data_IF_044979178892
#
_entry.id   IF_044979178892
#
_cell.length_a   1.000
_cell.length_b   1.000
_cell.length_c   1.000
_cell.angle_alpha   90.00
_cell.angle_beta   90.00
_cell.angle_gamma   90.00
#
_symmetry.space_group_name_H-M   'P 1'
#
loop_
_entity.id
_entity.type
_entity.pdbx_description
1 polymer ?
#
# COMPACT_ATOMS: atom_id res chain seq x y z
N UNK A 1 0.98 22.81 -12.92
CA UNK A 1 -0.79 22.89 -13.09
C UNK A 1 -1.28 22.02 -12.25
N UNK A 2 -1.69 22.18 -10.63
CA UNK A 2 -1.73 21.19 -8.95
C UNK A 2 -2.66 20.31 -9.53
N UNK A 3 -2.42 18.78 -9.57
CA UNK A 3 -3.32 18.19 -9.83
C UNK A 3 -3.76 17.53 -8.58
N UNK A 4 -5.03 17.92 -8.31
CA UNK A 4 -5.21 17.29 -6.98
C UNK A 4 -6.29 16.37 -7.46
N UNK A 5 -5.98 15.14 -7.71
CA UNK A 5 -6.40 13.70 -7.25
C UNK A 5 -7.46 13.35 -6.47
N UNK A 6 -8.64 13.66 -6.37
CA UNK A 6 -9.45 13.42 -5.50
C UNK A 6 -9.54 11.44 -5.17
N UNK A 7 -9.28 10.89 -4.51
CA UNK A 7 -9.39 9.70 -4.16
C UNK A 7 -10.98 9.39 -3.84
N UNK A 8 -11.58 7.95 -4.84
CA UNK A 8 -13.12 7.79 -4.31
C UNK A 8 -12.98 7.01 -2.46
N UNK A 9 -13.75 7.67 -2.34
CA UNK A 9 -14.49 6.81 -1.00
C UNK A 9 -15.19 5.65 -1.64
N UNK A 10 -14.82 4.21 -1.31
CA UNK A 10 -15.18 2.66 -1.79
C UNK A 10 -16.16 2.85 -0.76
N UNK A 11 -17.73 2.96 -0.68
CA UNK A 11 -18.50 2.13 0.01
C UNK A 11 -18.87 0.46 0.27
N UNK A 12 -18.13 -0.21 0.80
CA UNK A 12 -17.86 -1.08 0.95
C UNK A 12 -19.67 -1.68 1.12
N UNK A 13 -20.38 -2.26 0.95
CA UNK A 13 -21.86 -3.27 0.97
C UNK A 13 -21.26 -4.55 2.13
N UNK A 14 -21.63 -4.42 3.30
CA UNK A 14 -21.91 -5.69 4.08
C UNK A 14 -22.50 -6.96 3.63
N UNK A 15 -21.62 -8.10 3.62
CA UNK A 15 -22.45 -9.09 3.14
C UNK A 15 -21.48 -9.65 3.96
N UNK A 16 -22.56 -10.85 5.44
CA UNK A 16 -22.34 -11.45 6.14
C UNK A 16 -21.28 -12.72 5.80
N UNK A 17 -20.38 -12.49 7.26
CA UNK A 17 -19.13 -13.77 6.88
C UNK A 17 -19.73 -14.39 8.11
N UNK A 18 -19.48 -16.16 7.38
CA UNK A 18 -20.08 -17.30 7.80
C UNK A 18 -19.22 -17.59 9.38
N UNK A 19 -20.20 -18.19 10.38
CA UNK A 19 -19.58 -18.60 11.74
C UNK A 19 -18.12 -19.55 11.53
N UNK A 20 -17.24 -18.86 12.21
CA UNK A 20 -15.84 -19.78 12.37
C UNK A 20 -15.64 -20.29 14.05
N UNK A 21 -15.33 -21.18 14.40
CA UNK A 21 -15.33 -22.02 15.56
C UNK A 21 -13.80 -22.07 15.98
N UNK A 22 -13.47 -21.03 17.39
CA UNK A 22 -12.59 -20.94 18.06
C UNK A 22 -13.01 -21.96 19.11
N UNK A 23 -11.82 -22.98 19.16
CA UNK A 23 -11.96 -23.31 20.75
C UNK A 23 -11.66 -22.57 22.21
N UNK A 24 -12.56 -22.61 22.63
CA UNK A 24 -12.38 -21.65 24.02
C UNK A 24 -11.43 -22.62 24.98
N UNK A 25 -10.47 -21.92 25.15
CA UNK A 25 -9.45 -22.40 26.92
C UNK A 25 -10.62 -22.32 27.99
N UNK A 26 -9.96 -23.38 28.65
CA UNK A 26 -11.07 -23.93 29.54
C UNK A 26 -11.36 -23.00 30.85
N UNK A 27 -12.32 -22.38 31.45
CA UNK A 27 -13.18 -21.88 32.66
C UNK A 27 -12.82 -23.14 33.73
N UNK A 28 -11.96 -21.92 34.57
CA UNK A 28 -12.03 -22.96 35.85
C UNK A 28 -13.26 -23.05 36.48
N UNK A 29 -13.74 -23.75 37.38
CA UNK A 29 -14.80 -24.38 37.61
C UNK A 29 -15.02 -24.22 39.45
N UNK A 30 -16.10 -22.89 39.92
CA UNK A 30 -16.47 -23.41 41.57
C UNK A 30 -17.56 -23.00 41.76
N UNK A 31 -18.42 -23.34 42.18
CA UNK A 31 -20.10 -23.88 42.60
C UNK A 31 -20.55 -22.23 43.86
N UNK A 32 -21.45 -21.76 43.39
CA UNK A 32 -22.79 -21.27 44.28
C UNK A 32 -22.38 -21.23 45.96
N UNK A 33 -23.10 -19.82 46.45
CA UNK A 33 -23.33 -19.32 48.05
C UNK A 33 -22.74 -19.86 49.00
N UNK A 34 -21.28 -20.67 48.66
CA UNK A 34 -20.45 -20.80 50.29
C UNK A 34 -19.09 -20.67 49.96
N UNK A 35 -19.32 -19.47 49.59
CA UNK A 35 -17.31 -18.93 49.76
C UNK A 35 -16.96 -19.48 48.63
N UNK A 36 -17.29 -19.68 47.35
CA UNK A 36 -16.69 -19.94 46.52
C UNK A 36 -16.82 -18.89 45.22
N UNK A 37 -15.81 -18.75 44.50
CA UNK A 37 -15.09 -17.75 43.72
C UNK A 37 -16.39 -18.12 42.50
N UNK A 38 -16.92 -16.76 42.22
CA UNK A 38 -18.07 -16.98 40.99
C UNK A 38 -17.13 -16.62 39.54
N UNK A 39 -17.27 -17.40 38.91
CA UNK A 39 -16.72 -17.35 37.54
C UNK A 39 -17.19 -16.63 36.80
N UNK A 40 -16.89 -15.46 35.86
CA UNK A 40 -17.28 -14.23 34.90
C UNK A 40 -18.34 -14.73 33.85
N UNK A 41 -18.44 -16.08 33.65
CA UNK A 41 -19.30 -17.13 32.90
C UNK A 41 -21.14 -16.28 33.45
N UNK A 42 -20.70 -17.39 34.80
CA UNK A 42 -21.79 -17.21 35.88
C UNK A 42 -22.35 -15.83 36.77
N UNK A 43 -21.73 -14.68 35.74
CA UNK A 43 -21.80 -13.97 36.57
C UNK A 43 -23.35 -13.51 36.40
N UNK A 44 -23.92 -12.09 37.50
CA UNK A 44 -25.11 -11.84 36.89
C UNK A 44 -25.02 -10.46 35.82
N UNK A 45 -25.71 -10.28 35.30
CA UNK A 45 -25.86 -9.81 33.89
C UNK A 45 -26.50 -7.98 34.63
N UNK A 46 -25.94 -7.48 33.99
CA UNK A 46 -27.00 -5.59 34.53
C UNK A 46 -27.17 -5.26 32.97
N UNK A 47 -28.56 -5.34 32.44
CA UNK A 47 -29.10 -5.11 31.66
C UNK A 47 -29.90 -3.81 31.51
N UNK A 48 -29.31 -2.80 31.32
CA UNK A 48 -30.14 -1.69 30.75
C UNK A 48 -29.51 -0.55 29.70
N UNK A 49 -29.24 -0.16 28.78
CA UNK A 49 -28.63 0.02 27.74
C UNK A 49 -27.79 1.42 27.47
N UNK A 50 -26.76 1.45 27.23
CA UNK A 50 -25.50 2.79 27.67
C UNK A 50 -25.63 2.92 29.25
N UNK A 51 -24.64 2.13 29.38
CA UNK A 51 -23.86 2.65 30.77
C UNK A 51 -23.09 3.58 30.81
N UNK A 52 -23.56 4.62 30.85
CA UNK A 52 -23.41 6.41 31.25
C UNK A 52 -22.68 5.86 32.16
N UNK A 53 -21.49 5.38 32.74
CA UNK A 53 -21.13 5.48 34.99
C UNK A 53 -20.44 7.16 34.88
N UNK A 54 -21.75 7.57 35.75
CA UNK A 54 -21.65 8.68 36.17
C UNK A 54 -21.09 8.42 38.15
N UNK A 55 -20.58 9.44 38.35
CA UNK A 55 -20.53 9.23 39.92
C UNK A 55 -21.54 8.41 40.66
N UNK A 56 -21.20 7.56 41.55
CA UNK A 56 -21.98 7.29 42.04
C UNK A 56 -22.82 6.23 41.84
N UNK A 57 -23.00 5.54 40.52
CA UNK A 57 -23.73 4.79 40.11
C UNK A 57 -22.95 3.30 39.41
N UNK A 58 -21.90 3.15 39.80
CA UNK A 58 -21.56 1.96 39.12
C UNK A 58 -21.69 0.45 39.24
N UNK A 59 -21.82 -0.27 38.85
CA UNK A 59 -22.42 -1.23 39.12
C UNK A 59 -21.76 -2.48 39.57
N UNK A 60 -20.88 -1.94 40.60
CA UNK A 60 -20.15 -2.96 41.51
C UNK A 60 -20.63 -3.00 43.03
N UNK A 61 -21.57 -2.69 43.30
CA UNK A 61 -21.95 -2.50 44.63
C UNK A 61 -22.31 -3.69 45.72
N UNK A 62 -21.56 -5.05 45.18
CA UNK A 62 -21.50 -6.15 46.11
C UNK A 62 -20.38 -6.92 46.22
N UNK A 63 -19.02 -6.16 45.83
CA UNK A 63 -17.90 -7.11 45.34
C UNK A 63 -17.73 -8.20 44.20
N UNK A 64 -18.57 -8.64 43.81
CA UNK A 64 -19.34 -9.88 43.16
C UNK A 64 -19.19 -8.95 42.17
N UNK A 65 -18.41 -10.31 41.01
CA UNK A 65 -18.39 -10.06 39.58
C UNK A 65 -19.96 -9.89 38.64
N UNK A 66 -19.33 -8.87 37.44
CA UNK A 66 -20.87 -8.33 36.50
C UNK A 66 -20.32 -8.52 34.99
N UNK A 67 -21.78 -9.45 34.50
CA UNK A 67 -21.55 -8.78 33.21
C UNK A 67 -22.32 -8.02 32.60
N UNK A 68 -22.05 -6.77 31.64
CA UNK A 68 -22.87 -6.00 31.32
C UNK A 68 -23.08 -6.27 30.03
N UNK A 69 -24.58 -5.97 29.87
CA UNK A 69 -25.38 -5.87 28.23
C UNK A 69 -25.46 -5.02 27.38
N UNK A 70 -24.73 -4.71 26.69
CA UNK A 70 -25.03 -3.50 25.81
C UNK A 70 -23.62 -2.81 25.81
N UNK A 71 -23.61 -1.62 25.63
CA UNK A 71 -22.40 -0.51 25.27
C UNK A 71 -22.18 0.21 26.59
N UNK A 72 -20.88 0.47 26.69
CA UNK A 72 -20.36 1.12 28.21
C UNK A 72 -19.30 2.17 27.51
N UNK A 73 -20.00 3.38 28.21
CA UNK A 73 -19.20 4.81 27.64
C UNK A 73 -18.55 5.27 28.83
N UNK A 74 -17.43 5.65 28.88
CA UNK A 74 -16.99 6.07 30.05
C UNK A 74 -16.41 7.82 29.50
N UNK A 75 -17.14 8.39 29.55
CA UNK A 75 -16.73 10.30 29.58
C UNK A 75 -17.07 11.00 30.41
N UNK A 76 -15.72 11.67 30.64
CA UNK A 76 -15.49 12.95 31.77
C UNK A 76 -15.42 11.79 33.06
N UNK A 77 -14.43 12.48 33.67
CA UNK A 77 -13.36 11.55 35.04
C UNK A 77 -14.38 11.46 35.96
N UNK A 78 -15.34 11.41 35.90
CA UNK A 78 -16.84 11.24 37.10
C UNK A 78 -17.07 9.14 38.00
N UNK A 79 -15.96 8.95 37.49
CA UNK A 79 -16.01 7.81 37.39
C UNK A 79 -14.81 7.16 38.80
N UNK A 80 -15.19 6.56 39.96
CA UNK A 80 -14.14 5.83 41.12
C UNK A 80 -13.66 4.72 40.11
N UNK A 81 -12.39 4.46 40.45
CA UNK A 81 -11.81 2.87 39.98
C UNK A 81 -12.36 1.62 40.84
N UNK A 82 -13.25 1.87 41.92
CA UNK A 82 -13.76 0.76 42.32
C UNK A 82 -15.06 0.97 42.33
N UNK A 83 -15.95 1.48 41.26
CA UNK A 83 -17.02 1.23 41.17
C UNK A 83 -17.23 0.21 39.61
N UNK A 84 -15.98 -0.16 38.93
CA UNK A 84 -15.84 -0.75 37.75
C UNK A 84 -15.08 -2.01 38.08
N UNK A 85 -14.39 -2.36 38.89
CA UNK A 85 -13.43 -3.25 39.00
C UNK A 85 -13.66 -4.78 39.51
N UNK A 86 -15.39 -4.81 39.22
CA UNK A 86 -16.05 -6.05 39.14
C UNK A 86 -16.91 -6.81 38.06
N UNK A 87 -16.43 -5.55 36.71
CA UNK A 87 -17.27 -5.57 35.37
C UNK A 87 -15.92 -7.01 35.04
N UNK A 88 -16.35 -8.15 34.35
CA UNK A 88 -15.77 -9.20 33.89
C UNK A 88 -15.76 -9.70 32.56
N UNK A 89 -16.91 -9.15 31.97
CA UNK A 89 -17.57 -8.93 30.72
C UNK A 89 -18.72 -7.67 30.25
N UNK A 90 -18.71 -7.36 29.03
CA UNK A 90 -19.07 -6.51 28.16
C UNK A 90 -19.41 -7.03 27.45
N UNK A 91 -20.80 -7.52 26.93
CA UNK A 91 -21.47 -7.83 25.77
C UNK A 91 -21.80 -6.52 24.80
N UNK A 92 -20.95 -5.81 24.56
CA UNK A 92 -21.06 -5.17 23.92
C UNK A 92 -19.59 -3.97 23.51
N UNK A 93 -19.67 -2.63 23.74
CA UNK A 93 -18.81 -1.76 22.86
C UNK A 93 -18.30 -1.28 24.41
N UNK A 94 -17.15 -1.18 24.35
CA UNK A 94 -16.23 -0.15 25.55
C UNK A 94 -15.73 1.01 24.74
N UNK A 95 -16.33 2.45 25.12
CA UNK A 95 -16.08 3.21 24.65
C UNK A 95 -15.38 4.13 26.05
N UNK A 96 -14.14 4.97 25.80
CA UNK A 96 -12.96 5.46 26.81
C UNK A 96 -12.94 6.34 25.88
N UNK A 97 -13.31 7.78 26.05
CA UNK A 97 -13.52 8.83 24.99
C UNK A 97 -13.11 10.46 26.25
N UNK A 98 -12.65 11.54 25.33
CA UNK A 98 -12.45 12.46 26.40
C UNK A 98 -12.28 12.88 28.09
N UNK A 99 -11.31 11.69 27.94
CA UNK A 99 -10.84 11.75 29.76
C UNK A 99 -9.70 12.29 30.26
N UNK A 100 -9.43 13.63 30.28
CA UNK A 100 -8.51 14.42 30.56
C UNK A 100 -7.80 14.47 31.86
N UNK A 101 -7.94 14.16 32.90
CA UNK A 101 -7.44 14.08 34.14
C UNK A 101 -7.08 12.11 34.44
N UNK A 102 -8.03 11.11 33.40
CA UNK A 102 -7.81 10.16 33.42
C UNK A 102 -6.01 9.48 33.19
N UNK A 103 -5.49 9.30 34.30
CA UNK A 103 -3.70 8.87 33.82
C UNK A 103 -3.20 7.70 34.49
N UNK A 104 -3.91 6.86 35.40
CA UNK A 104 -4.03 5.85 35.82
C UNK A 104 -4.50 4.46 34.54
N UNK A 105 -4.21 3.32 35.20
CA UNK A 105 -4.71 2.39 34.36
C UNK A 105 -6.31 2.27 34.51
N UNK A 106 -6.65 1.70 34.01
CA UNK A 106 -8.26 1.64 33.46
C UNK A 106 -8.97 0.67 34.60
N UNK A 107 -10.12 0.68 34.73
CA UNK A 107 -10.81 1.10 36.29
C UNK A 107 -11.36 -1.01 36.10
N UNK A 108 -10.68 -1.68 35.20
CA UNK A 108 -10.79 -3.08 34.89
C UNK A 108 -10.00 -4.35 35.27
N UNK A 109 -10.37 -4.46 36.80
CA UNK A 109 -9.53 -5.29 36.95
C UNK A 109 -9.73 -6.62 36.61
N UNK A 110 -10.74 -7.22 36.51
CA UNK A 110 -11.38 -8.70 36.08
C UNK A 110 -11.60 -8.60 34.33
N UNK A 111 -11.67 -7.60 33.35
CA UNK A 111 -12.20 -7.77 32.82
C UNK A 111 -11.47 -8.62 31.54
N UNK A 112 -12.06 -9.60 31.11
CA UNK A 112 -12.04 -11.30 30.38
C UNK A 112 -12.78 -10.87 28.76
N UNK A 113 -13.70 -10.86 28.67
CA UNK A 113 -14.64 -11.07 27.56
C UNK A 113 -14.91 -9.50 27.03
N UNK A 114 -14.69 -8.93 25.92
CA UNK A 114 -15.56 -7.89 24.88
C UNK A 114 -15.74 -8.50 23.58
N UNK A 115 -17.21 -8.32 23.65
CA UNK A 115 -17.34 -9.18 22.34
C UNK A 115 -17.10 -7.41 21.25
N UNK A 116 -17.71 -6.45 21.62
CA UNK A 116 -18.07 -5.42 20.62
C UNK A 116 -16.37 -4.61 20.44
N UNK A 117 -16.60 -3.64 20.17
CA UNK A 117 -15.03 -2.40 19.64
C UNK A 117 -14.92 -1.60 20.81
N UNK A 118 -13.40 -1.75 21.29
CA UNK A 118 -13.09 -0.87 22.14
C UNK A 118 -12.16 0.01 22.11
N UNK A 119 -12.66 1.38 21.85
CA UNK A 119 -12.35 2.89 21.67
C UNK A 119 -11.61 3.10 23.13
N UNK A 120 -10.87 3.75 22.68
CA UNK A 120 -9.65 4.24 23.39
C UNK A 120 -9.22 5.81 23.23
N UNK A 121 -10.37 6.93 22.71
CA UNK A 121 -9.91 8.35 22.13
C UNK A 121 -9.53 9.49 22.87
N UNK A 122 -8.68 10.41 22.57
CA UNK A 122 -8.91 11.50 23.58
C UNK A 122 -8.42 11.34 24.89
N UNK A 123 -7.71 10.62 25.10
CA UNK A 123 -7.09 10.66 26.75
C UNK A 123 -5.83 11.38 26.72
N UNK A 124 -5.51 12.23 26.90
CA UNK A 124 -4.38 13.31 26.80
C UNK A 124 -3.31 12.75 28.16
N UNK A 125 -3.87 12.49 28.82
CA UNK A 125 -3.30 11.83 30.59
C UNK A 125 -2.72 10.45 30.71
N UNK A 126 -3.42 9.71 29.80
CA UNK A 126 -3.57 8.09 30.19
C UNK A 126 -2.48 7.49 29.83
N UNK A 127 -1.65 6.78 30.86
CA UNK A 127 0.12 6.37 30.94
C UNK A 127 -0.18 4.82 30.49
N UNK A 128 -0.79 4.37 30.72
CA UNK A 128 -1.24 2.55 30.34
C UNK A 128 -2.19 2.20 30.42
N UNK A 129 -2.61 1.27 29.81
CA UNK A 129 -3.82 0.16 29.33
C UNK A 129 -3.88 -0.62 30.25
N UNK A 130 -3.03 -0.71 31.28
CA UNK A 130 -3.46 -1.96 32.80
C UNK A 130 -4.89 -1.87 32.92
N UNK A 131 -5.25 -2.92 32.78
CA UNK A 131 -7.00 -3.78 33.17
C UNK A 131 -7.66 -4.08 32.00
N UNK A 132 -6.74 -4.58 31.06
CA UNK A 132 -7.08 -4.83 29.99
C UNK A 132 -6.44 -6.30 29.21
N UNK A 133 -5.52 -6.48 30.36
CA UNK A 133 -5.06 -8.08 30.19
C UNK A 133 -5.31 -9.03 29.88
N UNK A 134 -6.63 -9.08 30.62
CA UNK A 134 -7.30 -10.48 29.89
C UNK A 134 -7.91 -10.73 28.99
N UNK A 135 -8.27 -9.75 28.20
CA UNK A 135 -9.13 -9.02 27.03
C UNK A 135 -8.17 -10.29 25.99
N UNK A 136 -8.57 -10.79 25.46
CA UNK A 136 -7.96 -11.86 24.46
C UNK A 136 -8.42 -11.22 23.27
N UNK A 137 -9.59 -11.09 22.96
CA UNK A 137 -10.35 -10.89 21.54
C UNK A 137 -11.54 -9.53 21.71
N UNK A 138 -11.33 -8.77 20.56
CA UNK A 138 -11.87 -7.68 20.33
C UNK A 138 -12.74 -7.41 18.71
N UNK A 139 -13.62 -6.77 18.31
CA UNK A 139 -14.33 -6.86 16.93
C UNK A 139 -13.55 -5.27 16.39
N UNK A 140 -13.01 -4.63 16.85
CA UNK A 140 -11.95 -3.63 16.72
C UNK A 140 -11.54 -2.68 17.84
N UNK A 141 -9.96 -2.35 17.39
CA UNK A 141 -9.32 -1.65 18.44
C UNK A 141 -9.27 -0.38 17.96
N UNK A 142 -9.44 0.48 18.68
CA UNK A 142 -8.69 2.02 18.21
C UNK A 142 -8.48 2.73 19.35
N UNK A 143 -6.94 2.92 19.18
CA UNK A 143 -6.02 3.63 19.92
C UNK A 143 -5.63 5.29 19.50
N UNK A 144 -6.24 6.24 19.58
CA UNK A 144 -6.48 7.62 18.94
C UNK A 144 -6.25 8.84 20.04
N UNK A 145 -4.97 9.73 19.72
CA UNK A 145 -4.90 10.88 20.59
C UNK A 145 -4.42 10.66 22.14
N UNK A 146 -3.20 9.29 22.20
CA UNK A 146 -2.71 9.28 23.83
C UNK A 146 -1.77 9.88 23.88
N UNK A 147 -1.03 10.60 23.92
CA UNK A 147 -0.02 11.36 23.87
C UNK A 147 0.61 10.80 25.17
N UNK A 148 0.44 10.33 26.32
CA UNK A 148 0.92 9.94 27.40
C UNK A 148 1.42 8.63 27.32
N UNK A 149 0.15 7.73 26.59
CA UNK A 149 0.61 6.46 26.71
C UNK A 149 2.13 5.89 26.18
N UNK A 150 2.34 5.27 26.93
CA UNK A 150 4.17 4.25 27.14
C UNK A 150 4.26 3.13 26.05
N UNK A 151 3.71 2.74 26.88
CA UNK A 151 3.22 1.39 25.31
C UNK A 151 2.04 0.62 25.67
N UNK A 152 1.93 -0.12 25.10
CA UNK A 152 0.52 -1.19 24.97
C UNK A 152 0.49 -2.42 25.81
N UNK A 153 1.56 -2.62 26.90
CA UNK A 153 1.59 -3.82 27.82
C UNK A 153 0.05 -4.55 28.12
N UNK A 154 -0.64 -3.85 28.51
CA UNK A 154 -1.96 -3.91 28.67
C UNK A 154 -2.88 -4.40 27.64
N UNK A 155 -2.61 -4.54 26.80
CA UNK A 155 -3.46 -5.70 25.39
C UNK A 155 -2.56 -7.31 25.38
N UNK A 156 -1.56 -7.33 26.22
CA UNK A 156 -1.05 -9.00 25.57
C UNK A 156 -1.46 -9.68 25.93
N UNK A 157 -2.62 -9.70 26.35
CA UNK A 157 -3.98 -11.05 26.29
C UNK A 157 -4.14 -11.30 24.74
N UNK A 158 -4.04 -9.91 23.63
CA UNK A 158 -5.25 -9.62 22.44
C UNK A 158 -4.66 -10.53 21.64
N UNK A 159 -5.36 -11.62 21.44
CA UNK A 159 -4.83 -12.28 20.64
C UNK A 159 -5.64 -12.64 18.64
N UNK A 160 -6.56 -11.68 19.02
CA UNK A 160 -7.51 -11.34 17.39
C UNK A 160 -8.32 -9.94 17.89
N UNK A 161 -7.65 -8.92 16.84
CA UNK A 161 -8.04 -7.17 17.03
C UNK A 161 -9.19 -7.27 15.57
N UNK A 162 -10.09 -8.26 15.49
CA UNK A 162 -11.04 -8.68 14.45
C UNK A 162 -10.47 -7.74 12.92
N UNK A 163 -12.07 -6.68 13.01
CA UNK A 163 -11.79 -6.42 11.78
C UNK A 163 -10.74 -5.18 11.42
N UNK A 164 -10.51 -4.28 12.40
CA UNK A 164 -9.40 -3.30 12.46
C UNK A 164 -8.98 -2.62 14.03
N UNK A 165 -7.43 -2.89 13.42
CA UNK A 165 -6.27 -2.07 14.77
C UNK A 165 -6.13 -0.68 14.15
N UNK A 166 -6.78 0.62 14.80
CA UNK A 166 -5.96 1.61 14.11
C UNK A 166 -5.62 2.67 15.68
N UNK A 167 -4.27 2.76 15.19
CA UNK A 167 -3.60 3.30 16.02
C UNK A 167 -2.95 5.06 15.61
N UNK A 168 -3.55 6.02 15.81
CA UNK A 168 -2.84 7.62 15.38
C UNK A 168 -2.86 8.43 16.59
N UNK A 169 -2.35 9.54 16.19
CA UNK A 169 -1.62 10.61 17.18
C UNK A 169 -1.29 10.00 18.38
N UNK A 170 -0.67 8.94 18.68
CA UNK A 170 0.07 8.07 19.46
C UNK A 170 1.54 7.70 19.82
N UNK A 171 1.85 7.87 20.30
CA UNK A 171 3.73 7.94 20.46
C UNK A 171 4.01 6.38 21.49
N UNK A 172 3.10 5.99 22.11
CA UNK A 172 3.78 4.23 22.81
C UNK A 172 4.14 3.58 21.99
N UNK A 173 4.90 2.64 22.58
CA UNK A 173 5.55 1.89 21.96
C UNK A 173 4.65 0.43 21.20
N UNK A 174 4.74 -0.25 20.56
CA UNK A 174 3.69 -1.20 20.41
C UNK A 174 3.98 -2.38 21.20
N UNK A 175 4.98 -2.41 21.82
CA UNK A 175 4.89 -2.96 22.83
C UNK A 175 3.84 -4.10 23.62
N UNK A 176 3.29 -5.22 23.97
CA UNK A 176 1.90 -5.51 24.51
C UNK A 176 1.39 -6.04 23.27
N UNK A 177 1.58 -5.83 22.25
CA UNK A 177 0.60 -6.44 20.79
C UNK A 177 1.34 -8.14 20.76
N UNK A 178 2.19 -8.01 21.29
CA UNK A 178 3.04 -9.33 20.44
C UNK A 178 2.36 -10.82 20.39
N UNK A 179 1.40 -10.85 20.73
CA UNK A 179 0.59 -11.78 20.52
C UNK A 179 -0.91 -11.97 19.46
N UNK A 180 -1.02 -10.73 18.89
CA UNK A 180 -1.82 -10.62 17.88
C UNK A 180 -1.55 -11.91 16.77
N UNK A 181 -1.80 -12.75 16.53
CA UNK A 181 -2.06 -13.35 15.68
C UNK A 181 -2.48 -12.94 13.85
N UNK A 182 -3.99 -12.00 13.89
CA UNK A 182 -4.34 -11.49 12.86
C UNK A 182 -5.21 -10.18 13.60
N UNK A 183 -5.51 -9.38 12.20
CA UNK A 183 -6.17 -8.40 11.86
C UNK A 183 -6.07 -8.22 10.46
N UNK A 184 -7.78 -8.09 10.45
CA UNK A 184 -8.05 -7.64 8.70
C UNK A 184 -7.92 -6.58 8.69
N UNK A 185 -8.10 -5.03 9.11
CA UNK A 185 -6.96 -4.01 8.72
C UNK A 185 -6.20 -2.92 9.95
N UNK A 186 -4.95 -3.17 9.55
CA UNK A 186 -4.08 -2.77 10.29
C UNK A 186 -3.73 -0.86 9.91
N UNK A 187 -4.32 0.28 10.35
CA UNK A 187 -4.07 1.52 10.45
C UNK A 187 -3.14 2.16 11.70
N UNK A 188 -1.89 2.38 11.12
CA UNK A 188 -1.00 3.36 11.77
C UNK A 188 -1.01 4.58 10.36
N UNK A 189 -1.67 5.59 11.40
CA UNK A 189 -1.49 7.00 11.30
C UNK A 189 -1.04 8.25 11.87
N UNK A 190 -0.27 9.42 11.40
CA UNK A 190 0.08 9.61 13.05
C UNK A 190 0.73 8.78 14.16
N UNK A 191 1.80 7.72 13.88
CA UNK A 191 2.26 7.09 14.81
C UNK A 191 3.60 7.33 15.06
N UNK A 192 3.97 7.65 16.13
CA UNK A 192 4.81 9.02 17.00
C UNK A 192 5.97 7.81 17.07
N UNK A 193 5.70 6.14 17.34
CA UNK A 193 6.93 5.18 17.35
C UNK A 193 7.96 5.04 16.51
N UNK A 194 8.98 4.45 16.60
CA UNK A 194 10.41 4.03 16.25
C UNK A 194 10.35 2.86 15.06
N UNK A 195 9.73 1.59 15.57
CA UNK A 195 9.46 0.09 15.11
C UNK A 195 7.87 -0.09 15.17
N UNK A 196 8.00 -1.59 15.19
CA UNK A 196 6.77 -1.98 15.27
C UNK A 196 6.60 -3.69 16.15
N UNK A 197 7.72 -3.69 17.03
CA UNK A 197 8.28 -4.74 18.00
C UNK A 197 7.16 -5.54 18.46
N UNK A 198 6.17 -4.64 18.97
CA UNK A 198 4.93 -5.75 19.06
C UNK A 198 4.19 -6.61 18.25
N UNK A 199 4.27 -6.50 16.89
CA UNK A 199 3.64 -7.28 15.79
C UNK A 199 4.21 -8.87 15.92
N UNK A 200 4.93 -9.37 16.43
CA UNK A 200 5.50 -10.38 16.62
C UNK A 200 4.93 -11.65 15.56
N UNK A 201 3.65 -12.10 16.61
CA UNK A 201 2.89 -12.82 16.16
C UNK A 201 2.13 -12.32 14.89
N UNK A 202 2.30 -11.52 14.10
CA UNK A 202 1.04 -11.16 13.18
C UNK A 202 1.28 -11.79 11.98
N UNK A 203 0.62 -12.85 11.33
CA UNK A 203 0.76 -13.65 10.40
C UNK A 203 0.45 -12.97 8.63
N UNK A 204 -0.61 -12.10 9.23
CA UNK A 204 -1.79 -12.04 8.14
C UNK A 204 -2.43 -10.50 8.32
N UNK A 205 -2.55 -10.15 7.50
CA UNK A 205 -3.19 -8.57 7.37
C UNK A 205 -3.52 -8.29 5.92
N UNK A 206 -4.99 -8.20 5.89
CA UNK A 206 -6.17 -7.38 4.96
C UNK A 206 -5.36 -6.71 3.91
N UNK A 207 -5.44 -5.63 4.88
CA UNK A 207 -5.39 -3.90 4.11
C UNK A 207 -4.32 -3.39 5.65
N UNK A 208 -2.86 -2.70 4.99
CA UNK A 208 -2.44 -1.90 5.55
C UNK A 208 -1.95 -0.35 5.38
N UNK A 209 -2.49 0.49 6.38
CA UNK A 209 -1.79 1.65 5.88
C UNK A 209 -0.93 1.89 6.92
N UNK A 210 0.14 2.63 6.54
CA UNK A 210 1.13 3.33 7.32
C UNK A 210 1.31 4.83 6.99
N UNK A 211 0.91 5.38 7.48
CA UNK A 211 0.96 6.97 7.25
C UNK A 211 1.59 7.98 8.26
N UNK A 212 2.07 8.75 7.89
CA UNK A 212 2.00 9.95 8.36
C UNK A 212 3.13 9.80 9.77
N UNK A 213 3.90 8.78 10.01
CA UNK A 213 4.93 8.18 11.01
C UNK A 213 6.02 9.10 11.01
N UNK A 214 6.04 10.14 11.52
CA UNK A 214 7.59 10.52 11.29
C UNK A 214 8.53 9.62 11.95
N UNK A 215 8.40 9.04 12.89
CA UNK A 215 9.67 8.73 13.62
C UNK A 215 10.09 7.13 13.28
N UNK A 216 8.95 6.68 12.42
CA UNK A 216 9.47 5.13 12.07
C UNK A 216 10.19 4.99 11.49
N UNK A 217 11.04 4.07 11.11
CA UNK A 217 12.72 3.97 10.47
C UNK A 217 12.30 2.57 9.81
N UNK A 218 11.41 1.50 10.49
CA UNK A 218 11.70 0.11 9.76
C UNK A 218 10.54 -0.45 10.21
N UNK A 219 10.08 -1.82 9.76
CA UNK A 219 9.24 -2.68 10.37
C UNK A 219 9.42 -3.46 10.97
N UNK A 220 10.46 -3.44 12.16
CA UNK A 220 11.11 -4.24 12.94
C UNK A 220 10.47 -4.61 13.84
N UNK A 221 9.82 -6.00 13.87
CA UNK A 221 8.70 -6.53 14.40
C UNK A 221 7.75 -7.67 13.94
N UNK A 222 7.91 -6.93 12.25
CA UNK A 222 6.49 -7.59 11.43
C UNK A 222 6.99 -9.24 10.75
N UNK A 223 7.83 -9.58 11.46
CA UNK A 223 9.09 -10.84 10.43
C UNK A 223 8.03 -11.95 10.48
N UNK A 224 7.05 -11.62 11.25
CA UNK A 224 6.08 -13.06 10.76
C UNK A 224 5.03 -12.91 9.76
N UNK A 225 5.15 -12.12 8.90
CA UNK A 225 4.23 -11.61 8.50
C UNK A 225 4.24 -12.01 7.34
N UNK A 226 3.27 -12.81 6.05
CA UNK A 226 3.29 -13.76 4.88
C UNK A 226 2.68 -12.81 3.47
N UNK A 227 1.33 -12.48 3.99
CA UNK A 227 0.34 -12.63 2.97
C UNK A 227 -0.19 -10.97 3.33
N UNK A 228 -0.92 -9.96 2.27
CA UNK A 228 -1.77 -9.08 1.89
C UNK A 228 -1.96 -9.01 1.34
N UNK A 229 -3.08 -8.35 1.16
CA UNK A 229 -4.37 -8.06 0.37
C UNK A 229 -3.90 -6.50 -0.39
N UNK A 230 -3.31 -5.52 0.52
CA UNK A 230 -3.52 -4.06 -0.02
C UNK A 230 -2.13 -3.72 1.28
N UNK A 231 -1.48 -2.67 0.45
CA UNK A 231 -0.94 -1.97 1.75
C UNK A 231 -0.87 -0.63 0.87
N UNK A 232 -0.88 0.49 1.62
CA UNK A 232 -0.64 1.61 1.72
C UNK A 232 0.63 2.50 2.79
N UNK A 233 1.76 2.98 1.85
CA UNK A 233 2.77 3.06 3.10
C UNK A 233 3.58 4.63 2.84
N UNK A 234 3.25 5.25 3.10
CA UNK A 234 3.85 6.75 2.63
C UNK A 234 3.64 7.60 4.03
N UNK A 235 4.16 8.66 3.53
CA UNK A 235 4.21 10.38 4.31
C UNK A 235 5.51 9.90 5.39
N UNK A 236 6.50 8.57 5.77
CA UNK A 236 7.08 8.52 7.07
C UNK A 236 8.65 9.30 6.32
N UNK A 237 8.80 10.56 7.25
CA UNK A 237 9.85 10.95 6.88
C UNK A 237 11.20 10.61 7.06
N UNK A 238 11.03 9.46 8.28
CA UNK A 238 12.29 8.75 8.44
C UNK A 238 12.40 7.07 8.30
N UNK A 239 11.71 6.35 7.35
CA UNK A 239 11.44 5.31 7.02
C UNK A 239 12.62 5.30 5.83
N UNK A 240 13.56 4.33 6.33
CA UNK A 240 14.79 3.97 5.95
C UNK A 240 14.49 2.82 4.90
N UNK A 241 13.74 1.72 5.54
CA UNK A 241 13.49 0.51 4.88
C UNK A 241 12.68 -0.09 5.20
N UNK A 242 12.78 -1.60 4.61
CA UNK A 242 11.19 -2.52 4.73
C UNK A 242 12.02 -3.66 5.91
N UNK A 243 12.92 -3.29 6.58
CA UNK A 243 14.00 -4.09 7.90
C UNK A 243 12.35 -4.94 8.41
N UNK A 244 12.15 -6.02 8.25
CA UNK A 244 10.94 -6.50 9.45
C UNK A 244 9.93 -6.92 8.43
N UNK A 245 9.68 -7.07 7.18
CA UNK A 245 8.72 -8.06 6.19
C UNK A 245 9.12 -9.07 5.54
N UNK A 246 10.65 -9.61 6.21
CA UNK A 246 11.22 -10.64 5.19
C UNK A 246 10.86 -12.00 4.91
N UNK A 247 9.59 -12.34 5.63
CA UNK A 247 8.70 -13.03 5.00
C UNK A 247 7.60 -12.60 4.41
N UNK A 248 7.03 -11.92 3.86
CA UNK A 248 6.47 -10.99 3.04
C UNK A 248 6.51 -12.05 1.41
N UNK A 249 5.70 -12.99 1.27
CA UNK A 249 5.46 -13.42 -0.15
C UNK A 249 4.58 -12.46 -1.23
N UNK A 250 3.47 -12.43 -0.53
CA UNK A 250 2.34 -11.91 -1.44
C UNK A 250 1.74 -10.81 -1.50
N UNK A 251 1.60 -9.39 -1.95
CA UNK A 251 0.58 -8.24 -2.13
C UNK A 251 -0.15 -8.65 -3.22
N UNK A 252 -1.50 -9.41 -2.65
CA UNK A 252 -2.64 -9.46 -3.80
C UNK A 252 -2.98 -8.62 -4.64
N UNK A 253 -3.47 -7.26 -4.21
CA UNK A 253 -3.81 -5.82 -4.71
C UNK A 253 -2.65 -5.17 -4.81
N UNK A 254 -3.01 -4.14 -4.30
CA UNK A 254 -1.56 -3.02 -4.28
C UNK A 254 -1.21 -2.86 -3.39
N UNK A 255 0.51 -3.10 -3.46
CA UNK A 255 1.73 -2.26 -2.83
C UNK A 255 1.32 -0.82 -3.37
N UNK A 256 1.56 0.74 -2.70
CA UNK A 256 1.88 1.43 -2.87
C UNK A 256 2.94 2.36 -1.37
N UNK A 257 3.95 2.57 -2.51
CA UNK A 257 5.08 3.38 -1.61
C UNK A 257 5.27 4.38 -2.08
N UNK A 258 4.90 5.12 -1.12
CA UNK A 258 4.69 6.69 -1.33
C UNK A 258 4.79 7.86 -0.58
N UNK A 259 6.03 8.78 -1.12
CA UNK A 259 6.42 10.46 0.07
C UNK A 259 7.28 9.61 0.78
N UNK A 260 8.31 8.59 1.29
CA UNK A 260 9.10 8.64 2.03
C UNK A 260 10.19 8.84 1.57
N UNK A 261 10.76 10.12 2.26
CA UNK A 261 11.91 11.15 1.43
C UNK A 261 13.40 10.59 2.06
N UNK A 262 13.51 9.58 2.88
CA UNK A 262 14.63 9.26 3.47
C UNK A 262 14.51 7.82 3.07
N UNK A 263 13.80 7.09 2.22
CA UNK A 263 13.98 5.54 1.62
C UNK A 263 14.62 4.80 0.81
N UNK A 264 15.90 4.36 1.33
CA UNK A 264 16.68 4.05 0.11
C UNK A 264 17.04 2.42 -0.21
N UNK A 265 16.17 1.70 0.23
CA UNK A 265 16.50 0.76 0.28
C UNK A 265 15.04 -0.74 0.91
N UNK A 266 14.94 -1.48 -0.20
CA UNK A 266 13.85 -2.21 -0.18
C UNK A 266 14.12 -3.66 -0.27
N UNK A 267 15.30 -4.31 0.73
CA UNK A 267 15.92 -5.42 0.84
C UNK A 267 15.18 -6.30 1.55
N UNK A 268 14.27 -6.07 2.60
CA UNK A 268 13.17 -6.14 3.76
C UNK A 268 12.17 -6.94 2.86
N UNK A 269 12.13 -6.74 1.19
CA UNK A 269 10.82 -7.22 0.72
C UNK A 269 11.19 -8.60 0.21
N UNK A 270 12.40 -9.06 0.11
CA UNK A 270 13.78 -10.23 -0.82
C UNK A 270 12.65 -11.05 -1.13
N UNK A 271 11.85 -11.57 -0.33
CA UNK A 271 10.60 -12.73 -0.46
C UNK A 271 9.85 -12.54 -1.03
N UNK A 272 9.47 -11.58 -1.62
CA UNK A 272 8.35 -11.09 -2.34
C UNK A 272 8.08 -11.32 -3.89
N UNK A 273 7.35 -12.94 -4.28
CA UNK A 273 7.33 -12.89 -5.21
C UNK A 273 6.07 -12.86 -6.57
N UNK A 274 5.43 -11.63 -5.68
CA UNK A 274 3.93 -11.42 -6.52
C UNK A 274 3.07 -10.36 -6.12
N UNK A 275 3.28 -9.50 -6.44
CA UNK A 275 2.53 -8.21 -6.68
C UNK A 275 1.29 -7.72 -7.33
N UNK A 276 0.63 -7.57 -7.25
CA UNK A 276 -1.33 -7.20 -8.12
C UNK A 276 -0.53 -5.49 -8.56
N UNK A 277 -0.51 -4.66 -8.26
CA UNK A 277 -0.27 -3.09 -8.20
C UNK A 277 0.95 -2.84 -7.33
N UNK A 278 2.26 -2.57 -8.30
CA UNK A 278 3.18 -2.31 -7.38
C UNK A 278 3.85 -0.53 -7.94
N UNK A 279 3.17 0.23 -7.33
CA UNK A 279 3.35 1.43 -7.15
C UNK A 279 4.29 2.08 -6.09
N UNK A 280 5.63 2.69 -6.74
CA UNK A 280 6.87 3.30 -6.02
C UNK A 280 6.60 4.56 -6.25
N UNK A 281 6.61 5.60 -5.70
CA UNK A 281 5.78 6.42 -6.20
C UNK A 281 6.49 8.22 -4.95
N UNK A 282 7.12 9.08 -5.52
CA UNK A 282 7.89 10.13 -4.57
C UNK A 282 8.82 9.78 -3.79
N UNK A 283 9.63 8.27 -3.82
CA UNK A 283 10.93 8.54 -2.88
C UNK A 283 12.18 8.78 -3.57
N UNK A 284 12.46 10.21 -3.25
CA UNK A 284 13.86 10.43 -4.07
C UNK A 284 15.02 10.28 -4.05
N UNK A 285 15.23 9.56 -2.37
CA UNK A 285 16.67 9.00 -1.92
C UNK A 285 16.48 7.19 -2.54
N UNK A 286 15.29 6.81 -3.09
CA UNK A 286 15.34 5.34 -3.51
C UNK A 286 16.49 4.90 -4.32
N UNK A 287 17.78 4.55 -4.22
CA UNK A 287 18.46 4.17 -5.62
C UNK A 287 18.45 2.94 -6.35
N UNK A 288 17.81 2.06 -6.04
CA UNK A 288 17.34 0.31 -6.54
C UNK A 288 16.19 0.19 -6.39
N UNK A 289 15.97 -0.96 -6.67
CA UNK A 289 15.11 -2.05 -6.58
C UNK A 289 15.11 -3.11 -5.79
N UNK A 290 16.40 -3.21 -5.45
CA UNK A 290 16.88 -4.20 -4.48
C UNK A 290 16.33 -5.19 -3.26
N UNK A 291 15.90 -6.00 -3.57
CA UNK A 291 14.78 -7.04 -2.47
C UNK A 291 13.40 -7.40 -3.49
N UNK A 292 13.69 -6.71 -4.51
CA UNK A 292 12.51 -7.44 -5.82
C UNK A 292 12.85 -8.60 -6.52
N UNK A 293 14.05 -8.64 -6.05
CA UNK A 293 14.59 -9.80 -7.41
C UNK A 293 13.72 -10.66 -7.63
N UNK A 294 12.99 -11.59 -6.97
CA UNK A 294 12.11 -12.63 -7.26
C UNK A 294 10.76 -12.40 -7.84
N UNK A 295 10.24 -11.21 -8.02
CA UNK A 295 8.90 -10.75 -8.77
C UNK A 295 9.19 -10.99 -9.90
N UNK A 296 7.79 -12.12 -9.89
CA UNK A 296 7.94 -12.88 -11.28
C UNK A 296 6.76 -11.85 -11.91
N UNK A 297 5.48 -11.75 -11.44
CA UNK A 297 4.21 -11.33 -11.65
C UNK A 297 3.78 -9.53 -11.20
N UNK A 298 3.43 -8.94 -12.46
CA UNK A 298 2.84 -7.28 -12.12
C UNK A 298 1.80 -7.36 -12.62
N UNK A 299 0.72 -7.07 -12.15
CA UNK A 299 -0.55 -6.55 -13.09
C UNK A 299 -0.30 -5.04 -13.63
N UNK A 300 0.20 -4.00 -12.39
CA UNK A 300 0.52 -2.86 -12.46
C UNK A 300 2.05 -2.44 -12.34
N UNK A 301 2.63 -1.53 -12.59
CA UNK A 301 4.18 -1.13 -12.43
C UNK A 301 3.83 0.17 -12.97
N UNK A 302 4.03 1.15 -11.56
CA UNK A 302 4.50 2.38 -11.82
C UNK A 302 5.74 2.80 -11.10
N UNK A 303 6.84 3.53 -11.65
CA UNK A 303 7.93 4.24 -10.77
C UNK A 303 7.73 5.87 -11.19
N UNK A 304 7.45 6.70 -10.62
CA UNK A 304 7.18 7.73 -10.57
C UNK A 304 7.90 9.10 -9.36
N UNK A 305 8.52 9.57 -10.35
CA UNK A 305 9.59 10.68 -9.32
C UNK A 305 10.07 10.27 -8.03
N UNK A 306 10.90 8.77 -8.32
CA UNK A 306 12.20 8.41 -7.58
C UNK A 306 13.69 8.82 -8.63
N UNK A 307 14.11 10.34 -8.24
CA UNK A 307 14.99 11.06 -8.77
C UNK A 307 16.14 10.21 -8.57
N UNK A 308 16.92 9.20 -7.51
CA UNK A 308 18.05 8.81 -7.20
C UNK A 308 17.64 7.01 -8.22
N UNK A 309 16.96 6.71 -8.35
CA UNK A 309 16.37 5.26 -8.90
C UNK A 309 17.69 5.25 -10.15
N UNK A 310 18.99 4.46 -9.96
CA UNK A 310 19.35 4.48 -11.32
C UNK A 310 19.29 3.07 -11.96
N UNK A 311 18.45 2.23 -11.11
CA UNK A 311 18.84 0.44 -11.54
C UNK A 311 17.69 0.15 -11.65
N UNK A 312 16.95 -0.54 -12.72
CA UNK A 312 15.76 -1.69 -12.37
C UNK A 312 16.57 -3.28 -12.31
N UNK A 313 17.73 -3.62 -12.34
CA UNK A 313 18.17 -4.98 -12.67
C UNK A 313 17.21 -6.02 -11.41
N UNK A 314 16.69 -5.45 -10.51
CA UNK A 314 16.03 -6.40 -10.00
C UNK A 314 14.45 -6.65 -10.12
N UNK A 315 14.56 -6.29 -11.17
CA UNK A 315 13.24 -6.78 -11.99
C UNK A 315 13.38 -7.52 -13.13
N UNK A 316 14.39 -8.29 -13.19
CA UNK A 316 15.12 -9.25 -14.19
C UNK A 316 14.18 -10.39 -14.57
N UNK A 317 13.36 -10.63 -13.45
CA UNK A 317 12.62 -12.14 -13.43
C UNK A 317 10.99 -11.79 -13.95
N UNK A 318 10.73 -10.14 -14.39
CA UNK A 318 9.60 -9.67 -14.70
C UNK A 318 9.55 -9.93 -16.06
N UNK A 319 8.35 -10.92 -16.53
CA UNK A 319 8.21 -11.50 -17.58
C UNK A 319 6.72 -11.13 -18.42
N UNK A 320 5.64 -10.57 -17.77
CA UNK A 320 4.82 -10.15 -18.34
C UNK A 320 4.19 -9.05 -17.53
N UNK A 321 3.99 -7.80 -18.01
CA UNK A 321 3.07 -6.72 -17.14
C UNK A 321 1.66 -6.76 -18.38
N UNK A 322 0.78 -5.91 -17.38
CA UNK A 322 -0.45 -5.52 -18.00
C UNK A 322 -0.21 -4.11 -18.34
N UNK A 323 0.44 -3.34 -17.53
CA UNK A 323 0.81 -1.82 -17.42
C UNK A 323 1.69 -1.40 -17.05
N UNK A 324 2.74 -0.82 -17.75
CA UNK A 324 3.84 -0.27 -17.04
C UNK A 324 3.97 1.20 -17.30
N UNK A 325 4.52 2.61 -16.43
CA UNK A 325 4.43 3.33 -16.35
C UNK A 325 6.13 3.92 -15.22
N UNK A 326 6.73 4.24 -16.17
CA UNK A 326 7.88 5.41 -15.72
C UNK A 326 8.42 6.56 -16.08
N UNK A 327 8.21 6.85 -14.99
CA UNK A 327 7.82 8.84 -15.07
C UNK A 327 8.82 9.60 -14.31
N UNK A 328 9.35 10.32 -14.68
CA UNK A 328 10.69 11.77 -14.01
C UNK A 328 11.42 10.68 -13.37
N UNK A 329 12.05 9.71 -13.65
CA UNK A 329 13.64 8.79 -13.31
C UNK A 329 14.99 9.35 -13.78
N UNK A 330 15.39 10.82 -13.46
CA UNK A 330 16.39 11.85 -13.67
C UNK A 330 17.72 10.86 -13.80
N UNK A 331 17.57 9.86 -12.67
CA UNK A 331 18.87 9.18 -12.64
C UNK A 331 19.32 8.04 -13.81
N UNK A 332 17.81 7.10 -14.16
CA UNK A 332 17.87 5.82 -14.84
C UNK A 332 18.02 6.55 -16.37
N UNK A 333 19.60 5.58 -16.41
CA UNK A 333 20.24 5.89 -17.72
C UNK A 333 19.92 4.36 -18.93
N UNK A 334 19.14 3.54 -17.98
CA UNK A 334 18.96 2.33 -18.92
C UNK A 334 17.68 1.36 -18.47
N UNK A 335 17.19 0.58 -19.18
CA UNK A 335 16.15 -0.11 -18.90
C UNK A 335 16.22 -1.51 -18.76
N UNK A 336 18.11 -1.96 -18.18
CA UNK A 336 18.43 -2.82 -17.97
C UNK A 336 18.08 -3.40 -16.51
N UNK A 337 17.38 -4.98 -16.52
CA UNK A 337 16.94 -5.05 -15.95
C UNK A 337 15.00 -5.35 -16.32
N UNK A 338 14.73 -5.14 -17.58
CA UNK A 338 13.59 -5.25 -18.12
C UNK A 338 13.47 -6.51 -19.27
N UNK A 339 14.99 -6.67 -19.50
CA UNK A 339 14.98 -7.66 -20.44
C UNK A 339 14.05 -8.95 -20.60
N UNK A 340 13.96 -9.66 -19.70
CA UNK A 340 13.08 -10.45 -19.53
C UNK A 340 11.41 -10.14 -19.90
N UNK A 341 11.11 -8.55 -19.82
CA UNK A 341 9.89 -8.82 -20.16
C UNK A 341 9.69 -8.44 -21.64
N UNK A 342 8.48 -10.20 -21.80
CA UNK A 342 8.24 -10.34 -23.36
C UNK A 342 6.96 -9.88 -24.16
N UNK A 343 5.79 -9.12 -22.99
CA UNK A 343 4.86 -8.71 -23.36
C UNK A 343 4.53 -7.99 -22.15
N UNK A 344 3.22 -6.65 -22.68
CA UNK A 344 2.55 -5.92 -22.26
C UNK A 344 1.34 -5.98 -23.09
N UNK A 345 0.23 -6.08 -21.54
CA UNK A 345 -1.01 -6.91 -22.11
C UNK A 345 -1.99 -5.22 -22.34
N UNK A 346 -1.47 -4.44 -21.74
CA UNK A 346 -1.60 -2.72 -22.06
C UNK A 346 -0.47 -2.10 -22.55
N UNK A 347 -0.86 -0.76 -21.98
CA UNK A 347 0.26 0.34 -22.28
C UNK A 347 1.92 0.49 -21.58
N UNK A 348 2.55 0.63 -22.22
CA UNK A 348 3.95 0.89 -21.48
C UNK A 348 4.07 2.50 -21.76
N UNK A 349 4.14 3.30 -20.60
CA UNK A 349 4.85 4.68 -20.62
C UNK A 349 5.79 4.71 -20.10
N UNK A 350 6.96 5.72 -21.12
CA UNK A 350 8.12 6.52 -20.51
C UNK A 350 8.26 7.72 -20.86
N UNK A 351 8.06 8.55 -19.60
CA UNK A 351 8.09 9.79 -20.13
C UNK A 351 9.19 10.56 -18.74
N UNK A 352 9.55 11.35 -19.02
CA UNK A 352 10.72 12.48 -18.91
C UNK A 352 11.93 11.33 -18.10
N UNK A 353 12.08 10.46 -19.02
CA UNK A 353 13.72 9.84 -18.34
C UNK A 353 14.66 10.46 -19.25
N UNK A 354 15.28 11.72 -18.42
CA UNK A 354 16.38 12.64 -19.15
C UNK A 354 17.85 11.62 -19.17
N UNK A 355 17.77 10.91 -18.39
CA UNK A 355 19.03 10.32 -18.68
C UNK A 355 19.16 8.97 -19.57
N UNK A 356 18.04 8.50 -20.03
CA UNK A 356 17.90 7.47 -21.16
C UNK A 356 18.54 8.11 -22.57
N UNK A 357 19.14 7.29 -23.24
CA UNK A 357 19.41 7.16 -24.31
C UNK A 357 19.37 6.30 -25.61
N UNK A 358 18.43 4.94 -25.09
CA UNK A 358 18.14 4.83 -25.86
C UNK A 358 17.13 3.45 -25.08
N UNK A 359 16.68 2.27 -25.65
CA UNK A 359 15.44 1.60 -24.81
C UNK A 359 16.33 0.24 -24.42
N UNK A 360 17.24 -0.20 -24.55
CA UNK A 360 18.28 -1.39 -24.11
C UNK A 360 17.61 -1.55 -22.78
N UNK A 361 17.22 -2.78 -22.68
CA UNK A 361 16.25 -3.46 -21.72
C UNK A 361 14.90 -4.28 -22.18
N UNK A 362 14.07 -3.36 -23.38
CA UNK A 362 13.11 -4.12 -23.97
C UNK A 362 13.63 -5.29 -25.06
N UNK A 363 14.30 -5.66 -25.50
CA UNK A 363 14.80 -6.14 -26.61
C UNK A 363 13.90 -7.61 -27.05
N UNK A 364 13.39 -7.98 -24.75
CA UNK A 364 12.53 -8.95 -25.22
C UNK A 364 10.97 -8.93 -25.20
N UNK A 365 10.45 -7.64 -25.57
CA UNK A 365 9.16 -7.00 -25.62
C UNK A 365 8.75 -7.46 -27.20
N UNK A 366 7.84 -8.38 -27.48
CA UNK A 366 7.59 -8.73 -28.98
C UNK A 366 5.70 -8.45 -29.07
N UNK A 367 5.18 -8.00 -28.08
CA UNK A 367 4.01 -7.57 -27.63
C UNK A 367 3.50 -6.60 -27.08
N UNK A 368 2.91 -5.55 -27.06
CA UNK A 368 2.36 -4.22 -26.15
C UNK A 368 0.80 -3.98 -26.87
N UNK A 369 0.06 -3.36 -25.97
CA UNK A 369 -1.32 -2.88 -26.55
C UNK A 369 -0.68 -1.58 -26.94
N UNK A 370 0.10 -0.75 -26.26
CA UNK A 370 0.46 0.88 -26.48
C UNK A 370 1.91 0.57 -26.12
N UNK A 371 2.82 2.02 -26.59
CA UNK A 371 4.00 2.06 -26.29
C UNK A 371 3.95 4.05 -26.42
N UNK A 372 4.30 4.68 -25.77
CA UNK A 372 4.12 5.67 -25.58
C UNK A 372 5.92 6.42 -25.13
N UNK A 373 6.22 7.51 -25.67
CA UNK A 373 7.58 7.40 -25.42
C UNK A 373 7.52 9.25 -25.30
N UNK A 374 7.45 9.88 -24.51
CA UNK A 374 7.31 10.87 -24.23
C UNK A 374 8.42 11.79 -23.80
N UNK A 375 8.75 13.08 -24.04
CA UNK A 375 9.92 14.30 -23.21
C UNK A 375 11.26 12.71 -22.79
N UNK A 376 11.41 12.09 -23.71
CA UNK A 376 13.07 11.40 -23.35
C UNK A 376 14.13 12.27 -23.96
N UNK A 377 14.48 13.44 -23.51
CA UNK A 377 15.61 14.64 -23.53
C UNK A 377 16.69 13.45 -24.11
N UNK A 378 17.13 12.98 -23.53
CA UNK A 378 18.34 12.11 -23.99
C UNK A 378 18.52 10.87 -25.50
N UNK A 379 16.98 10.74 -25.24
CA UNK A 379 17.09 9.47 -26.15
C UNK A 379 17.73 9.82 -27.09
N UNK A 380 18.04 8.98 -28.18
CA UNK A 380 18.96 9.24 -30.07
C UNK A 380 18.37 8.00 -30.89
N UNK A 381 17.99 7.21 -30.01
CA UNK A 381 17.47 6.13 -31.34
C UNK A 381 16.40 4.85 -30.27
N UNK A 382 15.49 4.38 -30.99
CA UNK A 382 14.73 3.27 -30.29
C UNK A 382 15.35 2.42 -30.35
N UNK A 383 16.81 1.78 -29.82
CA UNK A 383 17.75 0.65 -30.16
C UNK A 383 16.87 -0.06 -28.85
N UNK A 384 17.02 -1.51 -29.01
CA UNK A 384 15.90 -2.31 -27.62
C UNK A 384 15.11 -2.84 -27.87
N UNK A 385 14.24 -1.63 -29.04
CA UNK A 385 12.75 -2.17 -29.27
C UNK A 385 12.83 -3.62 -30.34
N UNK A 386 13.95 -4.23 -30.70
CA UNK A 386 14.11 -5.13 -32.03
C UNK A 386 13.41 -6.28 -32.00
N UNK A 387 13.15 -6.23 -30.94
CA UNK A 387 11.67 -7.70 -30.57
C UNK A 387 10.15 -7.78 -31.20
N UNK A 388 10.09 -5.90 -30.90
CA UNK A 388 8.75 -5.71 -31.08
C UNK A 388 7.91 -5.67 -32.15
N UNK A 389 7.43 -6.91 -32.54
CA UNK A 389 6.35 -6.99 -34.20
C UNK A 389 5.35 -6.60 -34.39
N UNK A 390 4.45 -6.71 -33.06
CA UNK A 390 3.11 -6.07 -32.98
C UNK A 390 2.63 -4.92 -31.48
N UNK A 391 2.13 -3.88 -31.62
CA UNK A 391 1.02 -3.27 -31.20
C UNK A 391 -0.08 -3.55 -31.37
N UNK A 392 -1.40 -3.62 -30.48
CA UNK A 392 -3.03 -3.59 -31.06
C UNK A 392 -3.47 -2.04 -30.19
N UNK A 393 -2.72 -1.14 -30.62
CA UNK A 393 -2.84 0.09 -30.17
C UNK A 393 -1.74 1.09 -30.50
N UNK A 394 -1.69 2.12 -30.19
CA UNK A 394 -1.02 3.41 -30.40
C UNK A 394 0.73 2.62 -30.06
N UNK A 395 1.56 3.49 -30.70
CA UNK A 395 2.65 3.77 -30.75
C UNK A 395 2.23 5.37 -30.92
N UNK A 396 3.25 6.18 -29.57
CA UNK A 396 3.61 7.59 -29.61
C UNK A 396 4.89 7.97 -29.67
N UNK A 397 5.14 8.36 -30.16
CA UNK A 397 6.85 8.83 -30.13
C UNK A 397 6.54 10.30 -30.20
N UNK A 398 7.12 11.17 -29.42
CA UNK A 398 6.79 12.84 -28.56
C UNK A 398 7.67 13.41 -28.47
N UNK A 399 7.78 15.05 -28.83
CA UNK A 399 8.49 15.79 -27.84
C UNK A 399 10.08 14.93 -27.16
N UNK A 400 10.48 13.99 -28.31
CA UNK A 400 11.76 13.64 -27.69
C UNK A 400 13.49 14.56 -28.46
N UNK A 401 13.58 14.97 -27.88
CA UNK A 401 14.44 16.44 -28.14
C UNK A 401 15.97 16.00 -28.78
N UNK A 402 16.49 14.99 -28.47
CA UNK A 402 17.62 14.45 -29.01
C UNK A 402 17.25 12.97 -29.91
N UNK A 403 16.19 12.68 -30.37
CA UNK A 403 15.43 11.45 -30.97
C UNK A 403 16.38 11.77 -32.36
N UNK A 404 17.33 11.43 -33.13
CA UNK A 404 17.70 11.53 -35.06
C UNK A 404 17.13 10.43 -35.02
N UNK A 405 17.03 9.06 -34.85
CA UNK A 405 16.39 8.12 -36.02
C UNK A 405 15.92 7.07 -35.29
N UNK A 406 14.81 6.22 -35.49
CA UNK A 406 14.10 5.50 -35.04
C UNK A 406 14.83 3.98 -34.88
N UNK A 407 15.48 3.69 -35.10
CA UNK A 407 16.48 2.19 -35.45
C UNK A 407 16.39 1.41 -34.08
N UNK A 408 15.90 0.17 -34.36
CA UNK A 408 15.09 -0.88 -33.57
C UNK A 408 13.71 -0.98 -33.68
N UNK A 409 13.24 -0.35 -34.67
CA UNK A 409 12.07 -0.44 -34.64
C UNK A 409 11.33 -1.18 -35.75
N UNK A 410 12.37 -2.01 -36.65
CA UNK A 410 12.71 -2.76 -37.95
C UNK A 410 11.99 -3.78 -37.60
N UNK A 411 11.66 -4.78 -37.03
CA UNK A 411 10.74 -5.61 -36.18
C UNK A 411 8.97 -5.10 -36.52
N UNK A 412 9.12 -4.05 -36.13
CA UNK A 412 7.43 -3.25 -36.30
C UNK A 412 6.36 -3.82 -37.45
N UNK A 413 5.93 -4.70 -37.34
CA UNK A 413 4.93 -4.86 -38.65
C UNK A 413 3.29 -4.77 -38.71
N UNK A 414 2.69 -4.38 -36.96
CA UNK A 414 1.66 -3.93 -37.16
C UNK A 414 1.16 -2.81 -35.81
N UNK A 415 0.20 -1.32 -36.17
CA UNK A 415 0.56 -0.56 -34.89
C UNK A 415 -1.13 -0.01 -35.64
N UNK A 416 -1.77 0.15 -34.11
CA UNK A 416 -3.50 1.12 -34.74
C UNK A 416 -3.04 1.90 -35.30
N UNK A 417 -2.73 3.46 -34.09
CA UNK A 417 -2.22 4.23 -34.19
C UNK A 417 -0.98 4.85 -33.85
N UNK A 418 -0.46 5.02 -35.35
CA UNK A 418 1.23 5.81 -35.38
C UNK A 418 1.17 7.32 -35.47
N UNK A 419 1.53 7.74 -34.05
CA UNK A 419 1.97 9.16 -33.72
C UNK A 419 3.45 9.70 -33.58
N UNK A 420 4.30 10.06 -34.59
CA UNK A 420 5.15 10.92 -34.27
C UNK A 420 5.17 12.53 -34.72
N UNK A 421 5.26 12.59 -33.41
CA UNK A 421 4.72 14.00 -33.28
C UNK A 421 6.11 15.21 -32.61
N UNK A 422 6.59 16.55 -32.75
CA UNK A 422 7.47 17.03 -32.33
C UNK A 422 9.17 16.57 -31.81
N UNK A 423 9.28 15.75 -32.75
CA UNK A 423 10.51 15.46 -32.47
C UNK A 423 11.85 16.15 -33.28
N UNK A 424 12.41 17.01 -32.63
CA UNK A 424 12.98 18.13 -33.47
C UNK A 424 14.24 17.95 -34.19
N UNK A 425 15.09 16.87 -34.05
CA UNK A 425 16.10 16.63 -34.84
C UNK A 425 16.10 15.05 -35.46
N UNK A 426 14.48 14.59 -35.81
CA UNK A 426 14.11 13.43 -36.34
C UNK A 426 14.66 13.60 -37.45
N UNK A 427 15.44 12.90 -38.08
CA UNK A 427 16.01 12.76 -39.73
C UNK A 427 15.55 12.06 -40.45
N UNK A 428 15.32 10.78 -39.86
CA UNK A 428 15.25 9.14 -40.08
C UNK A 428 14.33 8.35 -39.95
N UNK A 429 12.88 7.91 -40.37
CA UNK A 429 11.87 6.55 -40.53
C UNK A 429 11.72 5.93 -41.01
N UNK A 430 13.11 5.60 -41.91
CA UNK A 430 13.01 4.28 -42.37
C UNK A 430 12.76 3.23 -41.71
N UNK A 431 13.55 3.24 -40.38
CA UNK A 431 12.96 1.63 -39.73
C UNK A 431 11.36 1.42 -39.87
N UNK A 432 10.70 2.68 -39.97
CA UNK A 432 9.01 2.02 -40.07
C UNK A 432 8.81 1.39 -41.32
N UNK A 433 9.51 1.27 -42.42
CA UNK A 433 9.07 0.92 -43.88
C UNK A 433 8.90 -0.53 -43.79
N UNK A 434 9.17 -1.55 -42.77
CA UNK A 434 8.82 -2.60 -42.17
C UNK A 434 7.35 -3.41 -41.62
N UNK A 435 6.11 -1.95 -41.95
CA UNK A 435 5.30 -1.98 -41.74
C UNK A 435 4.08 -2.76 -42.36
N UNK A 436 3.36 -3.68 -42.02
CA UNK A 436 2.55 -3.80 -42.70
C UNK A 436 0.90 -3.06 -42.76
N UNK A 437 1.08 -2.91 -41.55
CA UNK A 437 -0.62 -1.81 -41.30
C UNK A 437 -0.34 -1.30 -40.18
N UNK A 438 -1.46 -0.04 -40.14
CA UNK A 438 -1.72 1.01 -39.69
C UNK A 438 -2.89 1.01 -39.44
N UNK A 439 -4.01 0.29 -38.39
CA UNK A 439 -5.11 0.40 -38.60
C UNK A 439 -6.31 1.45 -38.69
N UNK A 440 -5.60 2.61 -37.73
CA UNK A 440 -6.57 3.83 -37.60
C UNK A 440 -5.46 4.81 -37.89
N UNK A 441 -4.92 5.63 -37.31
CA UNK A 441 -4.93 6.94 -37.91
C UNK A 441 -2.41 7.09 -37.66
N UNK A 442 -2.45 7.71 -38.99
CA UNK A 442 -1.33 8.23 -39.45
C UNK A 442 -0.78 9.26 -39.26
N UNK A 443 -0.18 9.64 -37.63
CA UNK A 443 -0.11 11.23 -37.97
C UNK A 443 1.66 11.27 -37.73
N UNK A 444 2.03 11.88 -38.47
CA UNK A 444 3.56 12.58 -38.24
C UNK A 444 3.65 14.04 -38.61
N UNK A 445 3.62 14.67 -37.43
CA UNK A 445 3.79 16.12 -37.67
C UNK A 445 5.21 16.83 -36.46
N UNK A 446 5.21 18.34 -36.96
CA UNK A 446 5.91 19.13 -36.22
C UNK A 446 7.46 18.30 -36.16
N UNK A 447 7.72 17.56 -36.64
CA UNK A 447 8.99 16.58 -36.83
C UNK A 447 10.19 17.80 -38.06
N UNK A 448 10.27 18.84 -37.54
CA UNK A 448 11.31 20.11 -37.95
C UNK A 448 12.43 19.33 -38.83
N UNK A 449 13.24 18.78 -38.23
CA UNK A 449 14.38 18.42 -39.47
C UNK A 449 14.20 17.09 -40.30
N UNK A 450 12.70 16.49 -40.19
CA UNK A 450 12.31 15.06 -40.63
C UNK A 450 11.94 15.69 -42.32
N UNK A 451 12.53 15.34 -43.34
CA UNK A 451 11.78 15.53 -44.82
C UNK A 451 10.51 15.35 -44.85
N UNK A 452 9.89 15.95 -45.44
CA UNK A 452 8.27 15.36 -45.78
C UNK A 452 8.33 14.92 -47.00
N UNK A 453 9.24 14.38 -47.94
CA UNK A 453 9.39 13.47 -48.33
C UNK A 453 9.72 12.19 -47.86
N UNK A 454 10.02 12.05 -46.55
CA UNK A 454 10.73 10.90 -46.27
C UNK A 454 9.24 10.60 -45.56
N UNK A 455 8.67 11.20 -45.04
CA UNK A 455 7.71 10.99 -44.14
C UNK A 455 6.48 10.83 -44.88
N UNK A 456 6.24 11.39 -46.31
CA UNK A 456 5.07 10.47 -47.36
C UNK A 456 5.55 8.97 -48.05
N UNK A 457 7.45 9.12 -48.11
CA UNK A 457 8.10 8.15 -48.22
C UNK A 457 7.64 6.51 -47.39
N UNK A 458 7.52 6.80 -46.10
CA UNK A 458 7.07 5.79 -45.02
C UNK A 458 5.36 5.42 -45.32
N UNK A 459 4.48 6.57 -45.48
CA UNK A 459 3.19 6.55 -45.77
C UNK A 459 2.72 5.57 -46.97
N UNK A 460 4.08 5.72 -47.79
CA UNK A 460 4.05 5.06 -49.19
C UNK A 460 4.44 3.72 -49.27
N UNK A 461 5.24 3.10 -48.22
CA UNK A 461 5.45 2.07 -47.94
C UNK A 461 4.77 1.23 -46.97
N UNK A 462 4.16 1.54 -46.20
CA UNK A 462 3.07 1.19 -45.38
C UNK A 462 2.11 0.24 -46.24
N UNK A 463 1.54 -1.04 -46.11
CA UNK A 463 1.21 -1.47 -46.90
C UNK A 463 -0.68 -1.27 -46.84
N UNK A 464 -0.59 -0.84 -45.92
CA UNK A 464 -2.10 -0.58 -45.38
C UNK A 464 -2.60 0.53 -44.39
N UNK A 465 -3.53 1.55 -44.58
CA UNK A 465 -3.42 2.54 -43.55
C UNK A 465 -5.02 2.71 -43.52
N UNK A 466 -5.84 2.43 -42.61
CA UNK A 466 -7.44 2.57 -42.45
C UNK A 466 -7.80 3.75 -41.87
N UNK A 467 -6.99 4.46 -41.38
CA UNK A 467 -7.56 5.62 -40.62
C UNK A 467 -7.21 6.65 -41.69
N UNK A 468 -6.88 8.28 -41.12
CA UNK A 468 -6.64 9.35 -41.38
C UNK A 468 -5.13 9.24 -41.41
N UNK A 469 -4.49 10.11 -42.59
CA UNK A 469 -3.19 10.35 -42.84
C UNK A 469 -3.05 12.02 -42.71
N UNK A 470 -2.01 12.27 -41.90
CA UNK A 470 -1.84 13.61 -41.41
C UNK A 470 -0.28 13.75 -41.03
N UNK A 471 0.32 14.20 -42.44
CA UNK A 471 1.61 14.83 -42.55
C UNK A 471 1.67 16.08 -42.63
N UNK A 472 2.57 17.19 -41.76
CA UNK A 472 2.47 18.19 -41.71
C UNK A 472 2.88 19.54 -40.55
N UNK A 473 3.90 20.34 -40.66
CA UNK A 473 4.95 20.92 -40.34
C UNK A 473 6.28 19.55 -40.26
N UNK A 474 6.66 19.38 -40.70
CA UNK A 474 8.03 18.72 -40.93
C UNK A 474 8.80 19.69 -41.55
N UNK A 475 10.18 19.13 -42.06
CA UNK A 475 11.23 20.25 -42.95
C UNK A 475 10.96 19.67 -44.46
N UNK A 476 10.49 21.13 -45.06
CA UNK A 476 10.59 21.35 -46.90
C UNK A 476 11.37 20.10 -47.76
#
# INVERSE_FOLDING_TARGET
MRIMMTVPLLTLACSASPDLPGGRLASAKVTDTSGGEVSCADAPEVTDADVIVAAGAGPCFSSDLVRIVGDMLLTEDQWEPEELSCVCAIEGSLYINDNPALSSGLPFSNLEELTGVLYIEDNPQLTTLEGLQNVDSVYSLRLVNLPALVDMDGLRGLEDAGLSLRIEGTAASTQGLENLETVFNLRLDDYQGTDLAGFTALTAVNDLYVGNCPSLTSFTGMSALETMASAQIGQNDALVDFTGLSSLTTVDGELYIVNNPVLTDLTGLAALGSVGNLNIVQNPQLTSLDGLQVLSTVNRLTLDHNDQLASLSALSTLTIVNYADLSYLPSLTSLTGLEGLTRARRNISLYNLEGLTDLTGLEGLTRAQGLSIRDLDGLETLDGLDGLATLTGALTIRDNAALERLDGAEALRSVDDLRILSNGVLVDVTALHSLDEVTDDLTITGNTSLATADAEALRDAIGAIGGTVTISGNAP
#
